data_IF_992322001182
#
_entry.id   IF_992322001182
#
_cell.length_a   1.000
_cell.length_b   1.000
_cell.length_c   1.000
_cell.angle_alpha   90.00
_cell.angle_beta   90.00
_cell.angle_gamma   90.00
#
_symmetry.space_group_name_H-M   'P 1'
#
loop_
_entity.id
_entity.type
_entity.pdbx_description
1 polymer ?
#
# COMPACT_ATOMS: atom_id res chain seq x y z
N UNK A 1 72.06 51.88 -17.56
CA UNK A 1 70.55 51.20 -18.22
C UNK A 1 70.21 50.50 -17.02
N UNK A 2 68.76 51.04 -16.54
CA UNK A 2 68.15 50.72 -15.01
C UNK A 2 68.01 48.97 -15.69
N UNK A 3 68.04 48.16 -14.45
CA UNK A 3 67.47 46.47 -15.24
C UNK A 3 66.37 46.10 -14.56
N UNK A 4 65.36 45.97 -15.31
CA UNK A 4 63.82 45.50 -15.10
C UNK A 4 63.70 44.40 -14.72
N UNK A 5 63.01 44.61 -12.96
CA UNK A 5 63.29 43.83 -11.74
C UNK A 5 61.80 42.54 -12.39
N UNK A 6 62.54 41.54 -12.96
CA UNK A 6 61.46 40.78 -12.80
C UNK A 6 60.68 40.09 -11.82
N UNK A 7 59.30 41.08 -11.73
CA UNK A 7 58.28 40.54 -11.22
C UNK A 7 57.94 39.13 -11.16
N UNK A 8 57.88 38.38 -9.84
CA UNK A 8 58.28 37.04 -9.70
C UNK A 8 56.59 36.35 -9.56
N UNK A 9 55.78 36.42 -10.72
CA UNK A 9 54.24 36.04 -10.44
C UNK A 9 54.14 35.26 -9.33
N UNK A 10 53.41 34.92 -7.92
CA UNK A 10 53.66 34.40 -6.66
C UNK A 10 52.48 32.79 -7.07
N UNK A 11 52.83 32.03 -7.96
CA UNK A 11 52.17 30.88 -8.58
C UNK A 11 51.02 30.38 -7.76
N UNK A 12 51.92 30.09 -6.47
CA UNK A 12 51.41 29.59 -5.32
C UNK A 12 49.72 30.36 -4.79
N UNK A 13 49.34 31.16 -5.14
CA UNK A 13 48.00 32.31 -4.97
C UNK A 13 47.26 31.66 -5.91
N UNK A 14 47.55 31.78 -7.31
CA UNK A 14 46.66 30.91 -8.36
C UNK A 14 45.94 30.01 -7.95
N UNK A 15 47.08 28.73 -7.74
CA UNK A 15 46.65 27.10 -6.94
C UNK A 15 46.11 27.29 -6.03
N UNK A 16 46.21 27.89 -4.73
CA UNK A 16 45.42 28.07 -3.97
C UNK A 16 43.85 28.45 -3.93
N UNK A 17 43.55 29.20 -4.89
CA UNK A 17 41.85 29.51 -5.60
C UNK A 17 41.77 28.79 -6.41
N UNK A 18 42.38 28.23 -7.59
CA UNK A 18 41.59 27.39 -7.72
C UNK A 18 41.32 25.70 -6.63
N UNK A 19 41.92 25.80 -5.75
CA UNK A 19 41.73 24.54 -4.61
C UNK A 19 40.48 24.82 -4.10
N UNK A 20 40.50 26.37 -3.67
CA UNK A 20 39.09 26.98 -3.11
C UNK A 20 37.63 25.96 -3.83
N UNK A 21 37.76 27.06 -5.01
CA UNK A 21 36.75 27.04 -5.84
C UNK A 21 36.49 25.46 -6.02
N UNK A 22 37.48 24.47 -6.54
CA UNK A 22 37.18 22.94 -6.67
C UNK A 22 36.80 22.52 -4.96
N UNK A 23 36.75 22.93 -3.70
CA UNK A 23 36.30 22.16 -2.93
C UNK A 23 34.63 23.08 -2.39
N UNK A 24 34.55 24.46 -2.78
CA UNK A 24 33.00 25.08 -3.14
C UNK A 24 32.27 24.44 -3.91
N UNK A 25 32.76 24.10 -4.72
CA UNK A 25 31.93 23.73 -6.07
C UNK A 25 31.34 22.10 -5.51
N UNK A 26 32.38 21.28 -4.87
CA UNK A 26 31.83 19.35 -4.21
C UNK A 26 30.59 20.07 -2.88
N UNK A 27 30.85 20.94 -2.17
CA UNK A 27 30.23 21.44 -0.86
C UNK A 27 28.49 21.53 -1.87
N UNK A 28 28.60 22.76 -2.64
CA UNK A 28 27.25 23.22 -3.68
C UNK A 28 26.74 21.94 -4.38
N UNK A 29 27.41 21.08 -4.92
CA UNK A 29 26.61 19.77 -5.38
C UNK A 29 26.28 19.02 -4.14
N UNK A 30 26.87 18.40 -3.22
CA UNK A 30 26.75 17.63 -1.91
C UNK A 30 25.45 18.40 -1.96
N UNK A 31 25.02 19.97 -1.39
CA UNK A 31 23.67 20.01 -0.68
C UNK A 31 22.59 19.89 -1.33
N UNK A 32 22.69 19.85 -2.36
CA UNK A 32 21.55 19.65 -4.23
C UNK A 32 21.17 18.36 -3.66
N UNK A 33 22.17 17.45 -3.88
CA UNK A 33 21.97 15.83 -3.74
C UNK A 33 21.28 15.37 -2.20
N UNK A 34 22.38 15.97 -1.41
CA UNK A 34 20.97 15.57 0.29
C UNK A 34 19.47 15.77 0.09
N UNK A 35 19.04 17.10 0.22
CA UNK A 35 18.58 18.05 -0.04
C UNK A 35 17.33 16.58 -1.40
N UNK A 36 17.25 16.30 -2.70
CA UNK A 36 16.76 15.77 -3.44
C UNK A 36 16.48 14.73 -2.71
N UNK A 37 17.52 13.44 -1.78
CA UNK A 37 18.05 12.74 -0.91
C UNK A 37 16.40 12.43 0.05
N UNK A 38 16.75 13.49 0.59
CA UNK A 38 15.63 13.75 1.76
C UNK A 38 14.11 13.78 1.28
N UNK A 39 13.54 14.70 0.39
CA UNK A 39 12.26 14.69 -0.81
C UNK A 39 12.16 13.57 -0.83
N UNK A 40 12.61 12.37 -1.37
CA UNK A 40 12.28 11.27 -1.87
C UNK A 40 12.38 10.32 -0.80
N UNK A 41 12.71 10.61 0.42
CA UNK A 41 12.60 9.54 1.74
C UNK A 41 11.36 10.35 2.83
N UNK A 42 11.07 11.27 2.30
CA UNK A 42 9.90 12.12 3.04
C UNK A 42 8.45 11.48 1.90
N UNK A 43 8.92 11.20 0.85
CA UNK A 43 7.49 10.60 -0.09
C UNK A 43 7.36 9.48 -0.21
N UNK A 44 8.91 8.43 0.38
CA UNK A 44 8.49 6.95 0.58
C UNK A 44 8.05 6.83 1.87
N UNK A 45 8.93 7.52 3.00
CA UNK A 45 7.87 7.22 4.44
C UNK A 45 6.37 7.69 4.18
N UNK A 46 6.10 8.31 3.86
CA UNK A 46 4.40 9.02 3.77
C UNK A 46 3.53 7.82 2.74
N UNK A 47 3.86 7.37 2.16
CA UNK A 47 3.36 6.34 1.42
C UNK A 47 3.31 4.68 1.97
N UNK A 48 4.64 4.55 2.25
CA UNK A 48 4.72 3.51 3.76
C UNK A 48 3.31 3.56 4.75
N UNK A 49 3.22 4.90 4.87
CA UNK A 49 2.73 5.15 6.49
C UNK A 49 0.71 5.00 5.59
N UNK A 50 0.65 5.42 4.86
CA UNK A 50 -0.69 5.33 4.19
C UNK A 50 -1.16 3.93 3.84
N UNK A 51 0.17 2.80 2.92
CA UNK A 51 -0.38 1.64 2.79
C UNK A 51 -0.34 1.02 4.06
N UNK A 52 0.51 1.32 5.19
CA UNK A 52 0.01 1.06 6.58
C UNK A 52 -1.37 0.64 6.88
N UNK A 53 -1.95 1.82 7.13
CA UNK A 53 -3.17 2.47 7.41
C UNK A 53 -4.05 1.46 6.46
N UNK A 54 -4.10 1.88 5.26
CA UNK A 54 -4.69 0.98 4.50
C UNK A 54 -4.70 -0.81 4.32
N UNK A 55 -3.83 -1.00 4.76
CA UNK A 55 -3.69 -2.62 5.22
C UNK A 55 -4.37 -2.83 6.66
N UNK A 56 -3.84 -2.03 8.00
CA UNK A 56 -4.76 -2.67 8.53
C UNK A 56 -6.50 -2.30 8.70
N UNK A 57 -6.89 -1.36 7.88
CA UNK A 57 -7.80 -1.26 7.33
C UNK A 57 -8.55 -2.35 7.16
N UNK A 58 -8.28 -3.12 6.01
CA UNK A 58 -8.75 -3.89 5.40
C UNK A 58 -8.36 -5.49 5.96
N UNK A 59 -7.36 -5.74 6.97
CA UNK A 59 -7.27 -6.57 8.53
C UNK A 59 -8.66 -6.43 9.26
N UNK A 60 -8.80 -5.38 9.66
CA UNK A 60 -10.14 -4.91 10.46
C UNK A 60 -11.85 -5.73 9.65
N UNK A 61 -11.89 -4.88 8.31
CA UNK A 61 -12.89 -5.74 7.40
C UNK A 61 -12.65 -7.19 7.28
N UNK A 62 -11.82 -7.89 6.63
CA UNK A 62 -11.93 -9.43 6.63
C UNK A 62 -11.82 -10.21 8.07
N UNK A 63 -11.58 -9.22 9.39
CA UNK A 63 -12.30 -9.59 10.29
C UNK A 63 -13.31 -9.54 10.84
N UNK A 64 -13.87 -8.51 10.30
CA UNK A 64 -15.19 -8.40 10.74
C UNK A 64 -16.06 -9.29 9.86
N UNK A 65 -15.94 -9.06 8.46
CA UNK A 65 -16.40 -10.35 7.64
C UNK A 65 -16.42 -11.77 8.15
N UNK A 66 -15.14 -12.64 8.56
CA UNK A 66 -14.87 -14.02 8.91
C UNK A 66 -16.04 -13.83 9.87
N UNK A 67 -15.72 -12.82 11.34
CA UNK A 67 -16.90 -13.06 12.10
C UNK A 67 -18.32 -13.00 11.89
N UNK A 68 -18.43 -12.91 11.03
CA UNK A 68 -19.97 -12.97 10.41
C UNK A 68 -20.02 -14.49 9.58
N UNK A 69 -18.90 -15.09 9.08
CA UNK A 69 -19.08 -15.79 8.46
C UNK A 69 -19.11 -17.56 9.38
N UNK A 70 -18.36 -17.44 10.26
CA UNK A 70 -18.30 -18.42 11.33
C UNK A 70 -19.59 -18.21 12.39
N UNK A 71 -20.26 -17.31 12.38
CA UNK A 71 -21.83 -17.06 12.76
C UNK A 71 -22.56 -17.70 11.82
N UNK A 72 -23.12 -19.04 12.00
CA UNK A 72 -24.23 -20.28 11.98
C UNK A 72 -24.96 -19.76 10.56
N UNK A 73 -25.14 -20.13 9.37
CA UNK A 73 -26.29 -19.83 8.49
C UNK A 73 -26.41 -18.52 8.10
N UNK A 74 -26.27 -17.89 6.81
CA UNK A 74 -26.15 -16.33 6.59
C UNK A 74 -28.03 -15.97 7.03
N UNK A 75 -28.44 -16.83 6.23
CA UNK A 75 -29.91 -16.51 6.29
C UNK A 75 -30.85 -16.42 7.54
N UNK A 76 -30.06 -16.62 8.77
CA UNK A 76 -30.75 -16.58 10.04
C UNK A 76 -30.31 -15.19 10.73
N UNK A 77 -29.04 -14.63 9.78
CA UNK A 77 -28.92 -13.18 10.75
C UNK A 77 -29.44 -12.24 9.93
N UNK A 78 -30.10 -11.93 8.72
CA UNK A 78 -30.96 -10.82 8.28
C UNK A 78 -32.51 -10.91 8.73
N UNK A 79 -32.78 -11.84 9.38
CA UNK A 79 -33.88 -12.17 10.42
C UNK A 79 -33.87 -11.91 11.88
N UNK A 80 -32.83 -11.51 12.58
CA UNK A 80 -32.33 -11.30 13.16
C UNK A 80 -32.04 -9.48 14.20
N UNK A 81 -31.84 -9.05 12.59
CA UNK A 81 -31.36 -7.85 12.60
C UNK A 81 -32.62 -6.68 12.67
N UNK A 82 -32.53 -6.17 13.81
CA UNK A 82 -34.04 -5.11 14.47
C UNK A 82 -34.05 -3.80 13.42
N UNK A 83 -32.86 -3.48 13.00
CA UNK A 83 -32.21 -2.15 12.54
C UNK A 83 -32.40 -2.51 11.01
N UNK A 84 -33.01 -1.64 10.09
CA UNK A 84 -33.56 -1.58 8.76
C UNK A 84 -32.23 -0.64 8.19
N UNK A 85 -31.34 -0.43 9.08
CA UNK A 85 -29.85 0.03 8.11
C UNK A 85 -29.00 -0.65 8.06
N UNK A 86 -28.88 -2.06 9.14
CA UNK A 86 -27.96 -2.90 9.00
C UNK A 86 -28.15 -3.79 8.36
N UNK A 87 -29.88 -4.28 7.72
CA UNK A 87 -30.28 -5.01 7.21
C UNK A 87 -29.87 -4.94 5.34
N UNK A 88 -30.24 -2.97 5.28
CA UNK A 88 -29.49 -2.69 3.63
C UNK A 88 -28.19 -2.84 3.69
N UNK A 89 -27.32 -2.66 4.62
CA UNK A 89 -25.95 -2.67 4.50
C UNK A 89 -25.38 -4.31 4.17
N UNK A 90 -26.44 -5.38 5.00
CA UNK A 90 -26.00 -6.41 4.33
C UNK A 90 -26.65 -6.73 3.02
N UNK A 91 -27.57 -6.60 3.12
CA UNK A 91 -28.23 -6.51 1.38
C UNK A 91 -27.46 -6.38 0.36
N UNK A 92 -26.56 -4.80 0.32
CA UNK A 92 -25.85 -4.70 -0.34
C UNK A 92 -24.49 -5.33 -0.70
N UNK A 93 -23.97 -6.29 0.64
CA UNK A 93 -22.80 -6.96 0.80
C UNK A 93 -22.88 -8.17 0.06
N UNK A 94 -24.28 -8.79 0.38
CA UNK A 94 -24.50 -10.22 -0.46
C UNK A 94 -24.83 -9.71 -2.11
N UNK A 95 -25.31 -8.93 -2.63
CA UNK A 95 -25.20 -8.53 -4.13
C UNK A 95 -23.98 -8.46 -4.58
N UNK A 96 -22.66 -7.78 -3.63
CA UNK A 96 -21.57 -7.68 -3.80
C UNK A 96 -20.69 -8.48 -4.20
N UNK A 97 -20.87 -9.81 -3.45
CA UNK A 97 -20.63 -10.77 -3.29
C UNK A 97 -21.37 -11.73 -4.53
N UNK A 98 -22.27 -12.05 -5.38
CA UNK A 98 -22.97 -12.11 -6.17
C UNK A 98 -22.47 -11.57 -7.39
N UNK A 99 -22.40 -10.31 -7.71
CA UNK A 99 -21.62 -9.73 -8.39
C UNK A 99 -20.32 -9.83 -8.98
N UNK A 100 -19.79 -10.21 -8.04
CA UNK A 100 -17.80 -10.82 -8.05
C UNK A 100 -17.99 -11.91 -8.33
N UNK A 101 -18.81 -13.38 -7.79
CA UNK A 101 -18.59 -14.50 -8.05
C UNK A 101 -19.33 -14.60 -9.38
N UNK A 102 -20.15 -14.00 -10.58
CA UNK A 102 -20.57 -13.56 -11.74
C UNK A 102 -19.79 -13.20 -12.35
N UNK A 103 -19.40 -11.76 -12.12
CA UNK A 103 -18.85 -11.02 -13.15
C UNK A 103 -17.31 -11.34 -13.66
N UNK A 104 -16.28 -11.25 -12.08
CA UNK A 104 -15.16 -11.07 -11.58
C UNK A 104 -14.69 -12.66 -12.11
N UNK A 105 -15.48 -13.55 -11.29
CA UNK A 105 -14.35 -14.96 -11.31
C UNK A 105 -15.25 -16.08 -12.07
N UNK A 106 -16.41 -15.25 -12.54
CA UNK A 106 -17.22 -16.23 -13.41
C UNK A 106 -17.32 -17.90 -12.73
N UNK A 107 -17.48 -17.91 -11.72
CA UNK A 107 -17.92 -19.03 -10.65
C UNK A 107 -19.25 -19.59 -11.08
N UNK A 108 -20.18 -18.40 -11.52
CA UNK A 108 -21.85 -18.76 -11.39
C UNK A 108 -22.20 -18.01 -12.82
N UNK A 109 -22.79 -18.75 -13.71
CA UNK A 109 -23.24 -18.03 -14.81
C UNK A 109 -24.72 -17.27 -14.50
N UNK A 110 -24.85 -16.22 -15.07
CA UNK A 110 -26.77 -15.45 -14.98
C UNK A 110 -27.94 -17.00 -14.73
N UNK A 111 -28.58 -16.34 -14.57
CA UNK A 111 -29.17 -17.42 -13.66
C UNK A 111 -29.35 -18.74 -13.30
N UNK A 112 -27.86 -19.17 -13.03
CA UNK A 112 -27.43 -20.22 -12.23
C UNK A 112 -27.05 -20.25 -11.05
N UNK A 113 -28.11 -20.89 -9.78
CA UNK A 113 -28.36 -20.88 -8.39
C UNK A 113 -27.43 -22.26 -7.91
N UNK A 114 -26.15 -21.68 -7.07
CA UNK A 114 -25.89 -22.71 -6.17
C UNK A 114 -26.23 -23.58 -5.30
N UNK A 115 -26.82 -24.13 -5.16
CA UNK A 115 -27.15 -24.80 -3.98
C UNK A 115 -25.71 -25.81 -3.48
N UNK A 116 -25.59 -25.44 -1.48
CA UNK A 116 -25.06 -26.12 -0.71
C UNK A 116 -25.99 -27.07 0.48
N UNK A 117 -25.83 -28.50 -0.29
CA UNK A 117 -26.17 -29.71 0.15
C UNK A 117 -25.65 -29.37 1.38
N UNK A 118 -25.94 -29.17 2.90
CA UNK A 118 -25.57 -29.54 4.09
C UNK A 118 -25.49 -30.82 5.18
N UNK A 119 -26.79 -31.90 4.28
CA UNK A 119 -26.37 -33.06 4.60
C UNK A 119 -25.67 -34.05 4.14
N UNK A 120 -25.16 -33.27 2.89
CA UNK A 120 -23.63 -34.41 1.98
C UNK A 120 -22.26 -33.60 2.54
N UNK A 121 -22.29 -32.64 3.63
CA UNK A 121 -20.99 -32.47 4.22
C UNK A 121 -20.34 -32.98 5.46
N UNK A 122 -21.62 -33.80 5.97
CA UNK A 122 -21.59 -34.81 7.49
C UNK A 122 -20.56 -36.17 6.95
N UNK A 123 -20.74 -36.54 5.45
CA UNK A 123 -20.77 -37.59 5.24
C UNK A 123 -19.00 -37.75 4.73
N UNK A 124 -18.55 -36.70 4.10
CA UNK A 124 -17.46 -36.94 3.56
C UNK A 124 -16.03 -36.41 4.68
N UNK A 125 -16.39 -36.10 5.61
CA UNK A 125 -15.19 -35.92 7.02
C UNK A 125 -15.44 -37.03 7.72
N UNK A 126 -16.77 -37.76 7.19
CA UNK A 126 -16.70 -39.08 8.66
C UNK A 126 -16.40 -40.69 7.89
N UNK A 127 -15.67 -40.44 6.52
CA UNK A 127 -15.01 -41.17 5.95
C UNK A 127 -13.70 -41.47 5.45
N UNK A 128 -12.65 -40.97 6.63
CA UNK A 128 -11.20 -41.34 6.40
C UNK A 128 -11.09 -41.94 7.63
N UNK A 129 -10.10 -43.11 7.22
CA UNK A 129 -9.87 -44.05 7.94
C UNK A 129 -8.47 -44.05 9.07
#
# INVERSE_FOLDING_TARGET
MKKRKKNKFKIKYILMILFIIYLASIFIRQEFEINKLEANIKDQKQKKTELKEYISENEKKAEYLNNISSAKNPVNYMNSLDNEKQKEEYKKILEHIENVAREELFMVKPNEIIYIDKNKLKNVFDETP
#
